data_IF_041135179040
#
_entry.id   IF_041135179040
#
_cell.length_a   1.000
_cell.length_b   1.000
_cell.length_c   1.000
_cell.angle_alpha   90.00
_cell.angle_beta   90.00
_cell.angle_gamma   90.00
#
_symmetry.space_group_name_H-M   'P 1'
#
loop_
_entity.id
_entity.type
_entity.pdbx_description
1 polymer ?
#
# COMPACT_ATOMS: atom_id res chain seq x y z
N UNK A 1 -8.73 -6.14 -21.91
CA UNK A 1 -7.76 -5.91 -21.43
C UNK A 1 -7.00 -6.29 -20.35
N UNK A 2 -5.29 -6.19 -21.27
CA UNK A 2 -4.44 -6.81 -20.50
C UNK A 2 -3.99 -6.59 -19.82
N UNK A 3 -3.99 -7.15 -18.53
CA UNK A 3 -3.51 -6.40 -17.08
C UNK A 3 -2.30 -7.33 -17.20
N UNK A 4 -0.72 -6.46 -17.31
CA UNK A 4 0.39 -7.39 -17.01
C UNK A 4 0.97 -7.42 -15.66
N UNK A 5 0.23 -8.91 -15.21
CA UNK A 5 0.21 -9.15 -13.95
C UNK A 5 1.45 -9.64 -13.74
N UNK A 6 2.74 -9.20 -14.18
CA UNK A 6 3.94 -9.37 -13.55
C UNK A 6 4.61 -8.32 -12.90
N UNK A 7 4.84 -8.93 -11.12
CA UNK A 7 5.42 -7.45 -10.15
C UNK A 7 6.35 -6.65 -10.76
N UNK A 8 6.65 -5.81 -9.94
CA UNK A 8 7.89 -5.07 -9.94
C UNK A 8 8.56 -5.62 -8.89
N UNK A 9 9.91 -6.41 -9.16
CA UNK A 9 10.26 -7.04 -8.17
C UNK A 9 11.38 -6.30 -7.36
N UNK A 10 11.66 -6.63 -5.92
CA UNK A 10 12.37 -6.21 -5.29
C UNK A 10 11.90 -6.51 -3.51
N UNK A 11 12.58 -5.85 -2.55
CA UNK A 11 12.01 -6.27 -1.15
C UNK A 11 10.73 -6.65 -1.27
N UNK A 12 9.66 -5.76 -1.73
CA UNK A 12 8.42 -5.95 -1.76
C UNK A 12 7.89 -6.39 -3.49
N UNK A 13 7.02 -7.15 -3.63
CA UNK A 13 6.50 -7.14 -5.16
C UNK A 13 5.30 -6.23 -5.19
N UNK A 14 5.24 -5.16 -6.21
CA UNK A 14 4.25 -4.14 -6.70
C UNK A 14 3.56 -4.23 -7.89
N UNK A 15 2.55 -4.07 -7.49
CA UNK A 15 1.96 -4.58 -8.62
C UNK A 15 1.69 -3.37 -9.39
N UNK A 16 0.88 -3.02 -10.88
CA UNK A 16 0.72 -2.15 -11.51
C UNK A 16 -0.73 -2.27 -12.18
N UNK A 17 -1.59 -2.12 -12.02
CA UNK A 17 -3.24 -2.24 -12.40
C UNK A 17 -3.68 -1.19 -13.28
N UNK A 18 -4.49 -1.23 -14.29
CA UNK A 18 -4.82 -0.14 -15.64
C UNK A 18 -6.31 -0.11 -15.04
N UNK A 19 -6.48 1.34 -14.89
CA UNK A 19 -7.83 1.80 -14.29
C UNK A 19 -8.45 2.64 -16.27
N UNK A 20 -9.54 2.46 -16.61
CA UNK A 20 -10.14 3.20 -17.55
C UNK A 20 -9.50 4.86 -17.94
N UNK A 21 -9.01 5.95 -16.46
CA UNK A 21 -8.79 6.99 -16.48
C UNK A 21 -7.32 6.95 -15.51
N UNK A 22 -6.47 6.07 -15.53
CA UNK A 22 -5.13 6.42 -14.17
C UNK A 22 -4.89 4.62 -14.48
N UNK A 23 -3.87 4.27 -13.03
CA UNK A 23 -3.12 3.82 -12.82
C UNK A 23 -3.09 3.74 -11.10
N UNK A 24 -3.55 2.14 -10.72
CA UNK A 24 -3.36 1.70 -9.24
C UNK A 24 -2.17 1.21 -9.23
N UNK A 25 -1.28 1.25 -7.85
CA UNK A 25 -0.17 0.53 -7.47
C UNK A 25 -1.12 -0.09 -6.49
N UNK A 26 -1.09 -1.97 -6.45
CA UNK A 26 -1.47 -2.53 -5.56
C UNK A 26 -0.40 -2.81 -4.68
N UNK A 27 -0.13 -2.54 -3.35
CA UNK A 27 0.91 -2.60 -2.24
C UNK A 27 0.37 -3.63 -1.41
N UNK A 28 -0.39 -4.61 -1.45
CA UNK A 28 -0.94 -5.77 -0.50
C UNK A 28 0.05 -6.30 0.15
N UNK A 29 1.28 -6.17 -0.38
CA UNK A 29 2.69 -6.97 -0.09
C UNK A 29 3.19 -6.21 1.20
N UNK A 30 3.11 -4.68 0.94
CA UNK A 30 3.24 -3.87 1.72
C UNK A 30 2.52 -4.13 3.46
N UNK A 31 1.16 -3.65 2.18
CA UNK A 31 -0.10 -3.87 3.92
C UNK A 31 0.31 -5.04 5.03
N UNK A 32 0.93 -6.01 4.17
CA UNK A 32 1.11 -7.47 5.04
C UNK A 32 2.36 -7.37 5.90
N UNK A 33 3.20 -6.79 5.56
CA UNK A 33 4.70 -6.33 5.93
C UNK A 33 4.13 -5.43 7.38
N UNK A 34 3.24 -4.28 7.14
CA UNK A 34 3.26 -3.66 8.37
C UNK A 34 2.09 -4.24 9.76
N UNK A 35 1.02 -4.88 9.02
CA UNK A 35 0.29 -5.40 9.31
C UNK A 35 1.29 -6.65 10.62
N UNK A 36 2.22 -7.36 9.72
CA UNK A 36 2.71 -8.24 10.73
C UNK A 36 3.99 -8.06 11.71
N UNK A 37 4.31 -6.21 11.29
CA UNK A 37 5.14 -5.84 12.21
C UNK A 37 4.29 -5.38 13.58
N UNK A 38 3.11 -4.60 13.37
CA UNK A 38 2.52 -4.37 14.55
C UNK A 38 2.03 -5.31 15.65
N UNK A 39 1.66 -6.21 15.02
CA UNK A 39 1.42 -7.69 15.62
C UNK A 39 2.45 -8.18 15.95
N UNK A 40 3.84 -8.47 15.49
CA UNK A 40 5.14 -9.14 16.25
C UNK A 40 4.98 -8.03 18.10
N UNK A 41 4.83 -6.51 17.25
CA UNK A 41 4.95 -5.99 18.37
C UNK A 41 3.90 -5.92 19.47
N UNK A 42 3.11 -5.92 19.07
CA UNK A 42 1.60 -6.25 20.13
C UNK A 42 1.99 -7.57 21.17
N UNK A 43 2.81 -8.55 20.34
CA UNK A 43 3.12 -9.81 20.80
C UNK A 43 4.25 -10.01 21.46
N UNK A 44 4.70 -8.63 21.23
CA UNK A 44 6.39 -8.84 22.13
C UNK A 44 6.44 -8.91 23.56
N UNK A 45 6.88 -10.36 24.25
CA UNK A 45 7.00 -10.72 25.32
C UNK A 45 8.07 -10.58 26.21
N UNK A 46 8.72 -9.60 25.59
CA UNK A 46 10.19 -8.85 26.08
C UNK A 46 9.52 -7.30 26.63
N UNK A 47 8.86 -6.83 25.38
CA UNK A 47 8.59 -5.36 25.86
C UNK A 47 6.49 -5.32 25.75
N UNK A 48 6.55 -4.77 26.64
CA UNK A 48 4.87 -4.57 26.76
C UNK A 48 4.37 -3.42 26.10
N UNK A 49 4.86 -2.45 26.54
CA UNK A 49 4.89 -0.92 25.83
C UNK A 49 3.61 -0.74 25.17
N UNK A 50 3.85 -1.53 23.43
CA UNK A 50 2.61 -1.38 22.55
C UNK A 50 0.94 -2.12 23.66
N UNK A 51 1.13 -3.20 24.14
CA UNK A 51 -0.08 -3.76 24.68
C UNK A 51 -0.51 -2.79 25.43
N UNK A 52 -0.07 -2.02 26.80
CA UNK A 52 -0.20 -2.17 27.70
C UNK A 52 -0.67 -0.35 27.10
N UNK A 53 -0.52 0.36 26.27
CA UNK A 53 -0.70 1.68 25.62
C UNK A 53 -2.34 1.00 24.65
N UNK A 54 -2.01 -0.04 24.23
CA UNK A 54 -3.44 -0.35 23.42
C UNK A 54 -4.53 -0.57 24.30
N UNK A 55 -4.52 -1.48 25.64
CA UNK A 55 -5.49 -1.39 26.87
C UNK A 55 -5.67 -0.65 27.08
N UNK A 56 -4.74 0.73 27.57
CA UNK A 56 -4.97 2.24 27.65
C UNK A 56 -6.31 2.68 27.08
N UNK A 57 -5.72 2.76 25.49
CA UNK A 57 -6.79 3.26 24.53
C UNK A 57 -8.30 3.31 24.32
N UNK A 58 -8.40 1.19 24.77
CA UNK A 58 -9.21 0.66 25.22
C UNK A 58 -10.15 0.58 26.17
N UNK A 59 -9.89 1.64 27.24
CA UNK A 59 -10.64 1.89 28.19
C UNK A 59 -11.65 2.96 27.92
N UNK A 60 -12.91 2.20 28.31
CA UNK A 60 -13.90 3.38 27.98
C UNK A 60 -14.25 4.39 28.79
N UNK A 61 -13.45 4.47 30.02
CA UNK A 61 -13.39 5.70 31.23
C UNK A 61 -12.73 6.82 31.08
N UNK A 62 -12.35 8.22 30.34
CA UNK A 62 -11.68 8.88 30.04
C UNK A 62 -10.98 8.76 28.75
N UNK A 63 -11.73 9.16 27.68
CA UNK A 63 -10.65 8.94 26.38
C UNK A 63 -9.58 10.34 26.52
N UNK A 64 -8.54 10.19 27.05
CA UNK A 64 -7.39 10.65 26.86
C UNK A 64 -6.48 10.23 25.26
N UNK A 65 -7.08 11.56 24.76
CA UNK A 65 -6.93 11.04 23.18
C UNK A 65 -5.40 11.15 23.03
N UNK A 66 -4.49 11.64 24.11
CA UNK A 66 -3.20 11.31 24.49
C UNK A 66 -2.37 9.46 24.28
N UNK A 67 -3.81 8.74 25.18
CA UNK A 67 -3.28 7.11 24.85
C UNK A 67 -3.00 6.94 23.33
N UNK A 68 -3.92 6.95 22.68
CA UNK A 68 -4.15 6.86 20.72
C UNK A 68 -3.24 7.18 20.49
N UNK A 69 -2.64 8.77 20.56
CA UNK A 69 -1.76 9.35 19.78
C UNK A 69 -0.31 8.68 20.30
N UNK A 70 -0.07 8.20 21.39
CA UNK A 70 1.16 7.72 21.85
C UNK A 70 1.60 6.18 21.16
N UNK A 71 0.19 5.57 21.35
CA UNK A 71 0.32 4.05 20.42
C UNK A 71 0.37 3.99 19.06
N UNK A 72 -0.20 5.33 18.08
CA UNK A 72 0.09 5.78 16.96
C UNK A 72 1.27 6.04 16.70
N UNK A 73 1.93 6.59 17.38
CA UNK A 73 3.67 7.33 17.54
C UNK A 73 4.49 5.61 17.80
N UNK A 74 4.34 5.42 18.97
CA UNK A 74 4.98 4.13 18.75
C UNK A 74 5.17 2.92 17.84
N UNK A 75 3.71 2.61 17.65
CA UNK A 75 3.38 1.94 16.21
C UNK A 75 4.30 2.48 14.61
N UNK A 76 3.91 3.89 14.39
CA UNK A 76 4.93 4.44 13.69
C UNK A 76 6.50 4.98 13.37
N UNK A 77 7.16 4.57 14.53
CA UNK A 77 8.45 4.13 14.73
C UNK A 77 8.70 3.43 14.09
N UNK A 78 8.07 1.86 14.37
CA UNK A 78 8.81 0.58 14.10
C UNK A 78 7.89 0.17 12.72
N UNK A 79 6.62 0.56 12.25
CA UNK A 79 6.33 -0.12 10.64
C UNK A 79 7.01 0.81 10.26
N UNK A 80 7.15 0.80 8.96
CA UNK A 80 8.34 1.13 7.92
C UNK A 80 6.91 1.86 6.84
N UNK A 81 6.73 3.20 6.37
CA UNK A 81 5.90 3.36 5.44
C UNK A 81 6.68 3.12 4.33
N UNK A 82 7.94 2.91 3.85
CA UNK A 82 8.99 3.37 2.97
C UNK A 82 9.36 1.82 2.24
N UNK A 83 9.01 1.62 1.25
CA UNK A 83 9.83 0.67 0.63
C UNK A 83 11.45 1.24 -0.63
N UNK A 84 12.62 0.52 -0.38
CA UNK A 84 13.71 0.92 -1.02
C UNK A 84 13.32 0.10 -2.50
N UNK A 85 13.21 0.80 -3.48
CA UNK A 85 13.16 0.73 -5.05
C UNK A 85 14.35 1.22 -5.60
N UNK A 86 14.95 0.08 -5.78
CA UNK A 86 16.52 -0.15 -6.34
C UNK A 86 16.55 -0.08 -7.86
N UNK A 87 17.47 0.48 -8.51
CA UNK A 87 17.86 1.37 -9.83
C UNK A 87 17.32 0.49 -10.82
N UNK A 88 17.12 -0.95 -10.85
CA UNK A 88 16.01 -1.79 -11.59
C UNK A 88 14.88 -2.23 -11.51
N UNK A 89 14.44 -2.07 -10.65
CA UNK A 89 12.98 -2.22 -10.12
C UNK A 89 12.25 -0.76 -10.44
N UNK A 90 13.06 0.34 -9.75
CA UNK A 90 12.87 1.78 -9.99
C UNK A 90 11.94 2.27 -11.92
N UNK A 91 13.19 1.43 -12.31
CA UNK A 91 13.10 1.51 -13.90
C UNK A 91 11.76 1.15 -14.48
N UNK A 92 12.05 -0.63 -14.28
CA UNK A 92 10.53 -1.57 -14.30
C UNK A 92 9.35 -0.96 -14.19
N UNK A 93 9.01 -0.48 -12.75
CA UNK A 93 8.04 0.36 -12.68
C UNK A 93 7.64 1.64 -13.33
N UNK A 94 8.62 2.25 -13.88
CA UNK A 94 8.59 3.53 -14.75
C UNK A 94 7.88 2.93 -16.12
N UNK A 95 8.48 1.80 -16.39
CA UNK A 95 8.05 1.66 -17.82
C UNK A 95 6.72 0.77 -17.42
N UNK A 96 6.23 0.47 -16.38
CA UNK A 96 4.90 -0.27 -16.21
C UNK A 96 3.83 1.02 -16.25
N UNK A 97 4.45 1.86 -15.95
CA UNK A 97 3.73 2.82 -15.40
C UNK A 97 3.14 3.82 -16.43
N UNK A 98 4.18 4.38 -17.67
CA UNK A 98 4.44 5.01 -18.44
C UNK A 98 3.28 4.19 -19.91
N UNK A 99 3.24 2.84 -19.70
CA UNK A 99 2.49 1.85 -20.69
C UNK A 99 1.16 1.74 -20.05
N UNK A 100 0.98 1.91 -18.80
CA UNK A 100 -0.22 2.00 -18.31
C UNK A 100 -1.05 3.76 -18.63
N UNK A 101 -0.31 4.43 -18.33
CA UNK A 101 -0.82 5.40 -18.80
C UNK A 101 -0.83 6.01 -20.00
N UNK A 102 -0.43 5.60 -21.30
CA UNK A 102 -0.15 5.39 -22.50
C UNK A 102 -2.10 6.06 -22.89
N UNK A 103 -2.35 7.24 -24.04
CA UNK A 103 -3.00 7.23 -24.65
C UNK A 103 -3.96 5.78 -25.53
N UNK A 104 -5.26 5.57 -24.72
CA UNK A 104 -5.67 4.05 -25.57
C UNK A 104 -6.60 5.02 -26.75
N UNK A 105 -6.47 4.36 -27.82
CA UNK A 105 -6.59 4.44 -29.01
C UNK A 105 -8.58 4.09 -28.72
N UNK A 106 -9.31 5.23 -28.96
CA UNK A 106 -10.86 4.92 -29.50
C UNK A 106 -10.91 4.33 -30.21
N UNK A 107 -11.51 3.13 -30.52
CA UNK A 107 -11.84 2.64 -31.96
C UNK A 107 -12.49 3.58 -32.61
N UNK A 108 -12.67 3.47 -33.80
CA UNK A 108 -13.73 4.75 -34.43
C UNK A 108 -14.74 4.33 -34.34
N UNK A 109 -15.69 5.06 -34.22
CA UNK A 109 -17.04 4.75 -33.92
C UNK A 109 -17.34 4.54 -35.30
N UNK A 110 -18.08 3.38 -35.58
CA UNK A 110 -18.84 2.86 -36.28
C UNK A 110 -19.58 3.68 -36.75
N UNK A 111 -19.46 4.74 -38.15
CA UNK A 111 -20.99 5.26 -38.40
C UNK A 111 -22.23 4.76 -38.68
N UNK A 112 -23.04 4.73 -37.59
CA UNK A 112 -24.16 4.00 -37.54
C UNK A 112 -25.29 4.80 -38.07
N UNK A 113 -25.81 4.09 -39.29
CA UNK A 113 -27.26 4.83 -40.22
C UNK A 113 -26.69 5.93 -41.10
N UNK A 114 -25.98 4.67 -42.30
CA UNK A 114 -26.87 5.45 -43.89
C UNK A 114 -28.64 5.27 -43.40
N UNK A 115 -29.05 6.83 -43.84
CA UNK A 115 -30.79 6.53 -44.24
C UNK A 115 -30.77 7.15 -46.10
#
# INVERSE_FOLDING_TARGET
MSDDRTPVTGPIPIYVRTLPAGVVLDMEALTRLVVGDVINELLNAEDTTAWDLLHEAAEPVGQEQFSTELLEQHLAERASSRIPLYGPAALELTRKLRAAAAPKAVPPQREAGAA
#
